data_IF_969201731611
#
_entry.id   IF_969201731611
#
_cell.length_a   1.000
_cell.length_b   1.000
_cell.length_c   1.000
_cell.angle_alpha   90.00
_cell.angle_beta   90.00
_cell.angle_gamma   90.00
#
_symmetry.space_group_name_H-M   'P 1'
#
loop_
_entity.id
_entity.type
_entity.pdbx_description
1 polymer ?
#
# COMPACT_ATOMS: atom_id res chain seq x y z
N UNK A 1 -0.79 13.32 6.07
CA UNK A 1 0.11 11.46 5.92
C UNK A 1 0.27 11.11 7.32
N UNK A 2 -1.01 10.00 6.82
CA UNK A 2 -0.82 8.50 8.04
C UNK A 2 0.63 7.66 7.64
N UNK A 3 1.44 8.08 9.06
CA UNK A 3 2.47 7.48 9.18
C UNK A 3 2.39 5.60 8.41
N UNK A 4 3.67 5.52 7.34
CA UNK A 4 3.86 4.33 7.11
C UNK A 4 3.95 3.31 8.28
N UNK A 5 3.45 1.91 8.61
CA UNK A 5 3.63 1.17 9.21
C UNK A 5 5.41 0.27 9.19
N UNK A 6 5.66 0.16 10.61
CA UNK A 6 6.89 -0.68 10.54
C UNK A 6 6.81 -1.94 9.38
N UNK A 7 6.32 -2.25 9.29
CA UNK A 7 6.48 -3.78 8.07
C UNK A 7 6.56 -3.25 6.90
N UNK A 8 6.42 -1.73 6.26
CA UNK A 8 6.76 -1.24 4.91
C UNK A 8 8.00 0.12 5.40
N UNK A 9 8.93 -0.12 4.03
CA UNK A 9 9.79 0.51 3.72
C UNK A 9 8.84 2.21 3.12
N UNK A 10 10.01 3.30 3.75
CA UNK A 10 9.53 4.56 2.81
C UNK A 10 8.42 4.25 1.66
N UNK A 11 8.11 4.78 0.39
CA UNK A 11 7.79 4.77 -0.41
C UNK A 11 8.93 5.31 -1.61
N UNK A 12 8.81 4.33 -2.82
CA UNK A 12 9.48 4.71 -3.90
C UNK A 12 8.80 4.38 -5.39
N UNK A 13 9.50 6.02 -5.77
CA UNK A 13 8.75 6.08 -7.06
C UNK A 13 9.47 5.91 -8.08
N UNK A 14 10.57 4.67 -8.18
CA UNK A 14 11.48 4.25 -9.21
C UNK A 14 10.47 3.69 -10.03
N UNK A 15 10.52 4.14 -11.34
CA UNK A 15 9.96 3.56 -12.46
C UNK A 15 10.82 2.30 -12.91
N UNK A 16 10.11 1.08 -13.13
CA UNK A 16 10.81 -0.03 -13.06
C UNK A 16 10.96 -0.24 -14.94
N UNK A 17 9.71 -0.01 -15.56
CA UNK A 17 10.02 -0.44 -17.17
C UNK A 17 11.58 1.00 -17.67
N UNK A 18 11.77 0.39 -19.06
CA UNK A 18 12.49 1.49 -19.68
C UNK A 18 11.64 2.97 -20.01
N UNK A 19 10.57 3.08 -20.45
CA UNK A 19 10.25 4.26 -20.91
C UNK A 19 8.78 4.28 -19.49
N UNK A 20 8.54 5.91 -18.93
CA UNK A 20 7.89 6.18 -18.26
C UNK A 20 6.36 6.72 -18.96
N UNK A 21 5.28 6.24 -18.52
CA UNK A 21 4.00 7.07 -18.71
C UNK A 21 3.75 7.84 -18.34
N UNK A 22 3.00 8.35 -19.28
CA UNK A 22 2.57 9.69 -18.88
C UNK A 22 1.49 10.02 -18.64
N UNK A 23 1.21 10.54 -17.36
CA UNK A 23 0.17 10.75 -16.60
C UNK A 23 0.06 9.70 -15.42
N UNK A 24 0.81 9.10 -15.34
CA UNK A 24 0.88 7.88 -14.58
C UNK A 24 2.28 7.91 -13.31
N UNK A 25 1.18 7.86 -11.85
CA UNK A 25 2.36 7.49 -10.66
C UNK A 25 2.81 5.97 -10.73
N UNK A 26 3.97 5.55 -10.45
CA UNK A 26 4.16 4.24 -10.06
C UNK A 26 4.84 4.57 -8.63
N UNK A 27 3.81 3.92 -7.43
CA UNK A 27 4.67 3.62 -6.21
C UNK A 27 4.41 2.20 -5.58
N UNK A 28 5.81 2.10 -4.82
CA UNK A 28 6.44 0.98 -4.54
C UNK A 28 7.05 0.93 -3.29
N UNK A 29 6.70 -0.14 -2.09
CA UNK A 29 7.16 -0.45 -0.65
C UNK A 29 8.07 -1.50 -0.97
N UNK A 30 9.08 -1.74 -0.13
CA UNK A 30 8.84 -3.07 0.55
C UNK A 30 8.01 -3.28 1.60
N UNK A 31 7.93 -4.71 1.70
CA UNK A 31 7.34 -5.12 3.13
C UNK A 31 8.00 -6.45 3.53
N UNK A 32 7.96 -6.45 5.41
CA UNK A 32 7.89 -7.30 5.92
C UNK A 32 7.00 -7.97 6.58
N UNK A 33 6.92 -9.45 6.56
CA UNK A 33 5.95 -10.10 6.94
C UNK A 33 5.68 -10.26 8.53
N UNK A 34 6.99 -9.98 9.18
CA UNK A 34 7.42 -10.33 10.36
C UNK A 34 6.86 -9.37 11.37
N UNK A 35 7.15 -8.13 10.37
CA UNK A 35 6.89 -6.93 11.26
C UNK A 35 5.78 -6.44 11.19
N UNK A 36 4.37 -7.01 11.12
CA UNK A 36 3.02 -6.63 10.41
C UNK A 36 2.30 -6.78 11.99
N UNK A 37 1.53 -5.90 12.77
CA UNK A 37 0.92 -5.67 13.62
C UNK A 37 -0.45 -5.80 13.32
N UNK A 38 -1.35 -6.63 14.27
CA UNK A 38 -2.37 -6.80 14.20
C UNK A 38 -3.71 -5.16 14.12
N UNK A 39 -2.85 -4.16 14.97
CA UNK A 39 -3.67 -2.95 14.96
C UNK A 39 -2.98 -2.21 13.09
N UNK A 40 -2.18 -2.41 12.35
CA UNK A 40 -1.52 -1.72 11.27
C UNK A 40 -2.57 -1.37 10.35
N UNK A 41 -3.38 -2.16 10.20
CA UNK A 41 -4.55 -1.94 9.23
C UNK A 41 -5.62 -0.94 9.69
N UNK A 42 -5.83 -0.74 11.01
CA UNK A 42 -6.45 0.23 11.35
C UNK A 42 -5.99 1.58 11.69
N UNK A 43 -4.11 1.55 11.99
CA UNK A 43 -3.67 3.01 11.74
C UNK A 43 -3.60 3.63 10.30
N UNK A 44 -3.84 2.59 9.57
CA UNK A 44 -3.80 3.07 8.14
C UNK A 44 -4.94 3.35 7.58
N UNK A 45 -5.77 3.00 7.95
CA UNK A 45 -7.26 3.04 7.30
C UNK A 45 -7.34 2.40 6.63
N UNK A 46 -6.81 1.33 6.20
CA UNK A 46 -6.86 -0.17 5.49
C UNK A 46 -8.16 -1.21 5.76
N UNK A 47 -9.31 -1.20 5.46
CA UNK A 47 -10.02 -1.94 6.30
C UNK A 47 -9.37 -3.28 5.75
N UNK A 48 -9.16 -4.28 6.07
CA UNK A 48 -9.24 -5.26 5.30
C UNK A 48 -10.04 -6.58 4.82
N UNK A 49 -10.59 -7.29 3.43
CA UNK A 49 -11.20 -7.66 3.69
C UNK A 49 -11.43 -9.27 4.51
N UNK A 50 -12.96 -10.32 4.71
CA UNK A 50 -12.31 -11.11 4.88
C UNK A 50 -11.10 -12.35 5.17
N UNK A 51 -11.42 -12.33 3.55
CA UNK A 51 -10.43 -13.14 2.76
C UNK A 51 -9.09 -12.77 3.11
N UNK A 52 -8.52 -11.53 3.38
CA UNK A 52 -7.27 -11.20 3.98
C UNK A 52 -7.09 -11.16 5.39
N UNK A 53 -8.16 -11.07 5.66
CA UNK A 53 -7.97 -11.51 7.62
C UNK A 53 -7.72 -12.96 7.90
N UNK A 54 -8.11 -13.60 7.09
CA UNK A 54 -8.01 -15.21 7.26
C UNK A 54 -6.69 -15.28 6.81
N UNK A 55 -5.65 -14.60 5.88
CA UNK A 55 -4.77 -14.90 5.00
C UNK A 55 -3.41 -14.99 5.81
N UNK A 56 -2.35 -15.25 5.74
CA UNK A 56 -0.97 -15.40 6.19
C UNK A 56 -0.86 -14.08 6.38
N UNK A 57 0.41 -14.14 7.29
CA UNK A 57 0.72 -12.48 7.67
C UNK A 57 1.73 -12.24 6.07
N UNK A 58 2.32 -13.14 5.46
CA UNK A 58 3.03 -12.28 4.15
C UNK A 58 1.70 -11.85 3.37
N UNK A 59 0.57 -12.14 3.06
CA UNK A 59 -0.34 -12.07 2.07
C UNK A 59 -1.14 -10.87 2.96
N UNK A 60 -1.43 -10.80 3.80
CA UNK A 60 -1.89 -9.17 4.48
C UNK A 60 -1.02 -8.36 4.24
N UNK A 61 0.54 -8.11 4.67
CA UNK A 61 1.57 -7.34 4.44
C UNK A 61 1.35 -7.28 3.35
N UNK A 62 1.93 -7.90 2.26
CA UNK A 62 1.55 -7.53 1.03
C UNK A 62 0.29 -6.73 0.52
N UNK A 63 -1.10 -6.88 0.97
CA UNK A 63 -2.42 -6.60 0.84
C UNK A 63 -2.19 -5.11 1.59
N UNK A 64 -1.55 -5.07 2.72
CA UNK A 64 -1.63 -3.53 3.30
C UNK A 64 -0.59 -2.21 2.18
N UNK A 65 0.62 -3.16 2.22
CA UNK A 65 1.88 -2.56 1.49
C UNK A 65 0.96 -1.93 0.22
N UNK A 66 0.37 -2.39 -0.87
CA UNK A 66 -0.36 -2.42 -2.39
C UNK A 66 -1.05 -1.27 -1.75
N UNK A 67 -1.93 -1.26 -0.81
CA UNK A 67 -3.28 0.09 -0.51
C UNK A 67 -2.52 0.88 -0.38
N UNK A 68 -1.32 0.73 0.37
CA UNK A 68 -0.38 2.44 1.02
C UNK A 68 0.29 3.13 -0.54
N UNK A 69 0.25 2.33 -1.40
CA UNK A 69 1.25 2.69 -2.13
C UNK A 69 0.18 3.18 -3.08
N UNK A 70 -0.76 2.66 -3.46
CA UNK A 70 -2.59 3.26 -4.73
C UNK A 70 -2.86 4.16 -3.76
N UNK A 71 -3.21 4.90 -2.66
CA UNK A 71 -3.80 5.62 -1.90
C UNK A 71 -2.81 6.54 -2.42
N UNK A 72 -1.33 6.80 -1.94
CA UNK A 72 -0.25 7.92 -2.33
C UNK A 72 -0.09 8.50 -3.67
N UNK A 73 -0.25 6.74 -4.65
CA UNK A 73 -0.44 7.24 -6.31
C UNK A 73 -1.47 8.54 -6.60
N UNK A 74 -2.93 7.82 -5.90
CA UNK A 74 -4.20 8.35 -6.33
C UNK A 74 -3.55 9.83 -5.90
N UNK A 75 -3.87 9.93 -4.31
CA UNK A 75 -2.72 11.34 -3.69
C UNK A 75 -2.40 12.71 -4.65
N UNK A 76 -1.03 11.48 -5.44
CA UNK A 76 -0.48 12.60 -6.56
C UNK A 76 -0.55 12.45 -7.97
N UNK A 77 -1.57 11.76 -7.94
CA UNK A 77 -2.64 12.17 -9.43
C UNK A 77 -3.83 13.59 -9.42
N UNK A 78 -4.75 12.91 -8.36
CA UNK A 78 -6.09 13.72 -8.40
C UNK A 78 -6.45 14.14 -7.14
N UNK A 79 -5.65 14.00 -6.16
CA UNK A 79 -4.95 14.56 -4.90
C UNK A 79 -6.43 13.61 -3.83
N UNK A 80 -6.86 12.54 -4.23
CA UNK A 80 -7.85 11.88 -3.89
C UNK A 80 -6.91 11.19 -2.76
N UNK A 81 -7.54 11.43 -1.07
CA UNK A 81 -7.27 10.68 0.18
C UNK A 81 -8.17 9.36 -0.04
N UNK A 82 -7.85 8.28 -0.41
CA UNK A 82 -9.16 7.31 -0.26
C UNK A 82 -8.07 5.97 -0.90
N UNK A 83 -8.71 4.86 -0.33
CA UNK A 83 -7.83 3.62 -0.20
C UNK A 83 -8.99 2.99 -1.33
N UNK A 84 -8.33 2.83 -2.64
CA UNK A 84 -9.08 2.20 -3.93
C UNK A 84 -9.81 0.65 -3.50
N UNK A 85 -11.30 0.38 -3.57
CA UNK A 85 -11.74 -0.99 -3.36
C UNK A 85 -11.16 -2.26 -4.12
N UNK A 86 -11.53 -3.22 -3.96
CA UNK A 86 -10.92 -4.39 -4.39
C UNK A 86 -11.97 -5.00 -5.65
N UNK A 87 -11.52 -4.94 -6.97
CA UNK A 87 -12.57 -5.25 -8.36
C UNK A 87 -12.73 -6.74 -8.13
#
# INVERSE_FOLDING_TARGET
MTPLPACCTPLDAHWPLPDPLPDTVFLSTRFDPTLLAQGDFLRCAVPPPASIQRSVAKRQAEFLAGRLCARAALQQLDQLDCVPAIG
#
